data_IF_646058853910
#
_entry.id   IF_646058853910
#
_cell.length_a   1.000
_cell.length_b   1.000
_cell.length_c   1.000
_cell.angle_alpha   90.00
_cell.angle_beta   90.00
_cell.angle_gamma   90.00
#
_symmetry.space_group_name_H-M   'P 1'
#
loop_
_entity.id
_entity.type
_entity.pdbx_description
1 polymer ?
#
# COMPACT_ATOMS: atom_id res chain seq x y z
N UNK A 1 -28.93 17.29 -15.05
CA UNK A 1 -27.84 17.52 -14.56
C UNK A 1 -28.25 16.36 -13.37
N UNK A 2 -27.62 15.21 -13.65
CA UNK A 2 -27.48 14.47 -11.97
C UNK A 2 -26.15 15.05 -11.32
N UNK A 3 -26.36 15.69 -10.56
CA UNK A 3 -25.09 16.20 -9.54
C UNK A 3 -25.55 14.78 -8.70
N UNK A 4 -24.57 13.47 -8.69
CA UNK A 4 -24.89 13.10 -7.65
C UNK A 4 -23.88 13.09 -6.60
N UNK A 5 -25.17 13.37 -5.52
CA UNK A 5 -24.53 13.77 -4.30
C UNK A 5 -24.79 12.11 -3.47
N UNK A 6 -23.37 12.17 -2.56
CA UNK A 6 -23.28 10.37 -1.95
C UNK A 6 -24.22 10.45 -0.68
N UNK A 7 -25.51 9.16 -0.94
CA UNK A 7 -26.53 9.20 -0.70
C UNK A 7 -26.29 8.79 1.30
N UNK A 8 -25.21 8.52 1.32
CA UNK A 8 -25.15 7.52 3.03
C UNK A 8 -23.06 7.79 2.97
N UNK A 9 -23.26 9.23 3.46
CA UNK A 9 -21.74 9.90 3.77
C UNK A 9 -21.72 9.46 5.20
N UNK A 10 -22.40 9.02 6.17
CA UNK A 10 -22.25 8.61 7.54
C UNK A 10 -21.18 7.69 7.94
N UNK A 11 -21.32 6.27 6.95
CA UNK A 11 -20.82 5.10 6.58
C UNK A 11 -19.03 5.41 5.89
N UNK A 12 -18.93 6.42 5.34
CA UNK A 12 -17.66 7.03 4.36
C UNK A 12 -16.60 7.24 5.70
N UNK A 13 -15.56 5.87 5.71
CA UNK A 13 -14.43 5.94 6.41
C UNK A 13 -13.56 5.82 4.94
N UNK A 14 -12.20 7.21 5.61
CA UNK A 14 -11.38 7.26 4.38
C UNK A 14 -10.06 7.78 4.97
N UNK A 15 -8.96 7.22 4.61
CA UNK A 15 -7.83 7.23 5.77
C UNK A 15 -7.05 7.62 3.99
N UNK A 16 -5.42 7.90 4.53
CA UNK A 16 -4.26 8.28 3.39
C UNK A 16 -3.10 7.85 4.31
N UNK A 17 -2.66 7.22 3.12
CA UNK A 17 -1.17 6.56 3.48
C UNK A 17 -0.30 6.48 2.68
N UNK A 18 1.21 7.19 2.78
CA UNK A 18 1.90 6.81 1.47
C UNK A 18 2.77 5.69 1.75
N UNK A 19 3.21 5.53 0.35
CA UNK A 19 3.87 4.28 0.34
C UNK A 19 4.96 4.10 -0.37
N UNK A 20 5.84 3.67 0.49
CA UNK A 20 7.33 3.29 -0.73
C UNK A 20 8.16 2.28 -0.48
N UNK A 21 8.05 1.50 -1.62
CA UNK A 21 8.42 0.42 -2.10
C UNK A 21 9.79 0.51 -2.65
N UNK A 22 10.99 -0.33 -1.91
CA UNK A 22 12.20 0.12 -2.58
C UNK A 22 12.29 -1.21 -3.34
N UNK A 23 12.52 -0.92 -4.93
CA UNK A 23 12.99 -2.13 -5.86
C UNK A 23 13.59 -1.80 -6.92
N UNK A 24 14.53 -3.31 -6.97
CA UNK A 24 14.82 -2.95 -7.97
C UNK A 24 14.26 -3.07 -9.52
N UNK A 25 14.72 -3.44 -10.53
CA UNK A 25 14.16 -3.21 -11.91
C UNK A 25 13.18 -4.68 -12.42
N UNK A 26 12.03 -4.78 -11.58
CA UNK A 26 11.04 -6.05 -11.82
C UNK A 26 10.81 -6.51 -13.47
N UNK A 27 11.06 -5.18 -14.19
CA UNK A 27 10.17 -5.45 -15.99
C UNK A 27 11.73 -6.06 -16.65
N UNK A 28 13.04 -5.36 -16.46
CA UNK A 28 13.75 -5.19 -17.38
C UNK A 28 15.07 -6.16 -17.04
N UNK A 29 14.85 -6.91 -15.38
CA UNK A 29 15.68 -7.13 -14.69
C UNK A 29 15.29 -8.83 -14.14
N UNK A 30 15.13 -10.38 -15.41
CA UNK A 30 14.27 -10.87 -14.71
C UNK A 30 14.56 -11.42 -13.47
N UNK A 31 16.35 -11.81 -13.31
CA UNK A 31 16.98 -12.36 -12.31
C UNK A 31 16.68 -11.76 -10.92
N UNK A 32 16.83 -10.36 -11.08
CA UNK A 32 16.21 -9.71 -9.81
C UNK A 32 15.00 -9.86 -9.17
N UNK A 33 14.22 -10.24 -10.33
CA UNK A 33 12.44 -10.21 -10.10
C UNK A 33 12.35 -11.70 -9.53
N UNK A 34 13.12 -12.58 -9.92
CA UNK A 34 13.12 -13.87 -9.32
C UNK A 34 13.48 -14.02 -8.37
N UNK A 35 14.66 -13.35 -7.41
CA UNK A 35 15.44 -13.13 -6.33
C UNK A 35 15.12 -12.62 -5.74
N UNK A 36 14.16 -11.62 -6.04
CA UNK A 36 13.03 -10.80 -5.08
C UNK A 36 11.84 -11.29 -4.72
N UNK A 37 11.08 -12.30 -5.63
CA UNK A 37 10.33 -12.84 -5.78
C UNK A 37 10.27 -14.13 -4.86
N UNK A 38 11.26 -14.56 -4.53
CA UNK A 38 11.33 -15.85 -4.29
C UNK A 38 12.20 -15.72 -2.16
N UNK A 39 13.25 -15.14 -2.73
CA UNK A 39 14.10 -14.80 -1.14
C UNK A 39 14.06 -13.64 -0.92
N UNK A 40 13.04 -12.58 -1.15
CA UNK A 40 13.07 -11.36 -0.45
C UNK A 40 12.15 -11.24 0.49
N UNK A 41 12.68 -10.17 2.06
CA UNK A 41 11.98 -9.95 2.58
C UNK A 41 11.17 -8.66 2.56
N UNK A 42 9.77 -8.77 2.84
CA UNK A 42 8.50 -7.91 2.59
C UNK A 42 9.00 -6.68 3.39
N UNK A 43 9.32 -7.10 4.55
CA UNK A 43 9.55 -5.80 5.73
C UNK A 43 10.95 -5.18 5.19
N UNK A 44 11.89 -5.80 4.87
CA UNK A 44 12.79 -4.37 4.08
C UNK A 44 12.46 -4.11 3.12
N UNK A 45 11.60 -3.96 1.67
CA UNK A 45 10.72 -4.34 0.71
C UNK A 45 10.04 -2.49 0.65
N UNK A 46 10.18 -2.16 1.80
CA UNK A 46 9.31 -0.34 1.92
C UNK A 46 8.81 -0.28 3.37
N UNK A 47 8.35 0.95 3.19
CA UNK A 47 7.32 1.15 4.45
C UNK A 47 6.32 2.11 3.87
N UNK A 48 5.34 2.14 4.82
CA UNK A 48 4.19 2.79 4.70
C UNK A 48 4.34 4.29 5.59
N UNK A 49 4.04 5.75 5.23
CA UNK A 49 3.99 6.80 6.08
C UNK A 49 2.17 6.91 6.15
N UNK A 50 2.12 6.97 7.54
CA UNK A 50 0.39 7.50 7.89
C UNK A 50 0.66 8.28 9.11
N UNK A 51 0.34 9.66 8.62
CA UNK A 51 0.12 10.93 9.18
C UNK A 51 2.05 11.19 8.97
N UNK A 52 2.32 11.64 10.01
CA UNK A 52 4.13 11.74 10.24
C UNK A 52 5.08 10.04 10.59
N UNK A 53 4.46 9.12 10.80
CA UNK A 53 4.71 8.33 11.45
C UNK A 53 5.33 6.82 10.10
N UNK A 54 6.71 6.97 10.47
CA UNK A 54 6.54 5.39 9.22
C UNK A 54 6.46 4.20 9.53
N UNK A 55 6.07 3.36 8.70
CA UNK A 55 6.08 1.91 9.48
C UNK A 55 6.64 0.95 8.62
N UNK A 56 7.10 -0.04 8.81
CA UNK A 56 7.55 -1.10 8.17
C UNK A 56 6.55 -2.02 7.55
N UNK A 57 5.53 -2.31 8.18
CA UNK A 57 4.15 -3.29 7.60
C UNK A 57 3.88 -2.40 6.40
N UNK A 58 4.93 -3.16 5.34
CA UNK A 58 3.44 -2.41 4.14
C UNK A 58 1.84 -2.75 3.82
N UNK A 59 1.41 -3.61 4.66
CA UNK A 59 0.17 -4.38 4.55
C UNK A 59 -0.82 -3.72 4.97
N UNK A 60 -0.62 -2.42 5.72
CA UNK A 60 -1.23 -1.44 6.67
C UNK A 60 -2.80 -1.06 6.13
N UNK A 61 -2.40 -0.82 4.63
CA UNK A 61 -2.98 -0.24 3.99
C UNK A 61 -4.76 -0.89 3.54
N UNK A 62 -4.06 -2.47 3.53
CA UNK A 62 -4.85 -3.26 3.38
C UNK A 62 -5.49 -3.77 4.34
N UNK A 63 -4.86 -3.84 5.21
CA UNK A 63 -5.67 -4.35 6.63
C UNK A 63 -6.19 -2.88 7.00
N UNK A 64 -6.41 -2.29 6.68
CA UNK A 64 -7.10 -0.82 7.25
C UNK A 64 -8.46 -1.20 6.58
N UNK A 65 -8.25 -1.68 5.10
CA UNK A 65 -9.62 -1.80 4.12
C UNK A 65 -10.94 -3.02 4.68
N UNK A 66 -9.63 -4.07 5.25
CA UNK A 66 -10.19 -5.10 5.45
C UNK A 66 -11.12 -5.36 6.77
N UNK A 67 -11.02 -4.25 7.68
CA UNK A 67 -11.11 -4.25 9.02
C UNK A 67 -12.41 -4.03 9.15
N UNK A 68 -13.69 -4.07 7.79
CA UNK A 68 -15.25 -4.14 7.85
C UNK A 68 -15.73 -4.87 8.31
#
# INVERSE_FOLDING_TARGET
MFFGALQNSEELDIDAFGVSIVGGDLTDDPGFKADFLANGDVHASGYVVHGTEEQADVTIPIAWLLRK
#
